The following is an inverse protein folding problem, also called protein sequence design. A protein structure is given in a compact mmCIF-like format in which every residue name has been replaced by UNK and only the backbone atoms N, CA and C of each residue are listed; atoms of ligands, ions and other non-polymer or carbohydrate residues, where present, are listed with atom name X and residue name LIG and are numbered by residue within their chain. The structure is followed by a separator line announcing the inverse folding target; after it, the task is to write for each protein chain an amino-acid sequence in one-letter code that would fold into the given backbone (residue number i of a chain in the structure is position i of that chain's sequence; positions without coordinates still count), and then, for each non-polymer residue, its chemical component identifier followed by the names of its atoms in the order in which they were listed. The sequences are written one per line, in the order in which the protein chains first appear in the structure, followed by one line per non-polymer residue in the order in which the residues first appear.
data_IF_692382772689
#
_entry.id   IF_692382772689
#
_cell.length_a   1.000
_cell.length_b   1.000
_cell.length_c   1.000
_cell.angle_alpha   90.00
_cell.angle_beta   90.00
_cell.angle_gamma   90.00
#
_symmetry.space_group_name_H-M   'P 1'
#
loop_
_entity.id
_entity.type
_entity.pdbx_description
1 polymer ?
#
# COMPACT_ATOMS: atom_id res chain seq x y z
N UNK A 1 20.04 -22.49 0.35
CA UNK A 1 19.28 -22.31 -0.50
C UNK A 1 17.96 -21.36 0.38
N UNK A 2 17.07 -20.62 -0.30
CA UNK A 2 16.28 -19.68 0.20
C UNK A 2 14.81 -20.42 0.34
N UNK A 3 14.46 -20.38 1.54
CA UNK A 3 13.04 -21.05 1.66
C UNK A 3 11.85 -19.87 1.48
N UNK A 4 11.03 -20.49 1.53
CA UNK A 4 9.41 -19.60 2.19
C UNK A 4 9.54 -18.35 3.31
N UNK A 5 10.26 -19.28 4.26
CA UNK A 5 10.65 -18.87 5.85
C UNK A 5 11.58 -18.31 5.87
N UNK A 6 12.45 -17.97 4.79
CA UNK A 6 13.60 -17.29 4.82
C UNK A 6 13.35 -16.15 4.31
N UNK A 7 12.53 -15.92 2.87
CA UNK A 7 12.02 -14.90 2.35
C UNK A 7 11.13 -13.94 3.11
N UNK A 8 10.39 -14.34 3.73
CA UNK A 8 9.49 -13.70 4.94
C UNK A 8 10.54 -12.97 5.75
N UNK A 9 11.15 -13.51 6.25
CA UNK A 9 12.38 -12.83 7.21
C UNK A 9 13.01 -11.98 6.80
N UNK A 10 13.44 -12.23 5.39
CA UNK A 10 14.48 -10.98 4.79
C UNK A 10 13.07 -10.25 4.47
N UNK A 11 11.97 -10.07 3.98
CA UNK A 11 11.35 -9.11 3.86
C UNK A 11 10.79 -8.37 5.52
N UNK A 12 10.95 -9.24 6.45
CA UNK A 12 10.22 -7.92 7.86
C UNK A 12 11.43 -7.39 7.89
N UNK A 13 12.84 -8.38 7.66
CA UNK A 13 14.10 -7.12 7.88
C UNK A 13 14.02 -5.97 6.70
N UNK A 14 13.63 -5.85 5.98
CA UNK A 14 13.36 -4.83 4.64
C UNK A 14 12.48 -3.56 5.50
N UNK A 15 11.36 -4.38 5.83
CA UNK A 15 10.87 -3.28 6.68
C UNK A 15 10.46 -3.18 7.44
N UNK A 16 11.49 -3.02 8.44
CA UNK A 16 11.80 -3.13 9.56
C UNK A 16 12.91 -1.61 9.38
N UNK A 17 13.80 -1.84 8.56
CA UNK A 17 14.60 -1.04 8.35
C UNK A 17 14.17 0.36 7.64
N UNK A 18 13.13 0.31 6.32
CA UNK A 18 12.34 1.23 6.18
C UNK A 18 11.42 1.78 7.14
N UNK A 19 11.10 1.14 8.04
CA UNK A 19 10.32 1.94 8.95
C UNK A 19 10.82 2.77 10.44
N UNK A 20 12.54 2.97 9.98
CA UNK A 20 13.06 3.89 11.23
C UNK A 20 13.10 5.07 10.63
N UNK A 21 12.85 4.67 9.17
CA UNK A 21 13.18 6.46 8.45
C UNK A 21 11.43 6.57 7.78
N UNK A 22 10.78 6.00 7.48
CA UNK A 22 9.27 6.15 7.31
C UNK A 22 8.41 5.87 8.36
N UNK A 23 8.28 7.67 8.27
CA UNK A 23 6.60 7.07 9.48
C UNK A 23 5.67 8.22 9.49
N UNK A 24 4.58 8.34 9.18
CA UNK A 24 3.02 8.72 8.55
C UNK A 24 2.73 10.26 9.77
N UNK A 25 2.77 10.99 9.20
CA UNK A 25 2.32 12.02 10.25
C UNK A 25 0.98 12.67 9.91
N UNK A 26 0.09 13.42 10.04
CA UNK A 26 -1.25 14.68 9.73
C UNK A 26 -1.08 14.72 8.50
N UNK A 27 -0.07 15.21 8.64
CA UNK A 27 0.03 16.13 7.38
C UNK A 27 0.68 15.05 6.03
N UNK A 28 1.53 14.14 6.32
CA UNK A 28 1.62 13.27 5.32
C UNK A 28 1.80 11.84 5.70
N UNK A 29 0.56 11.22 6.07
CA UNK A 29 0.62 10.31 6.17
C UNK A 29 1.04 8.95 5.23
N UNK A 30 1.54 7.94 6.06
CA UNK A 30 2.09 6.88 5.24
C UNK A 30 1.17 5.53 4.73
N UNK A 31 1.55 5.85 3.37
CA UNK A 31 0.79 4.72 2.61
C UNK A 31 1.31 3.60 2.21
N UNK A 32 1.11 2.63 3.10
CA UNK A 32 1.20 0.72 3.05
C UNK A 32 0.69 0.15 2.14
N UNK A 33 1.41 -0.81 1.48
CA UNK A 33 0.91 -1.86 0.79
C UNK A 33 1.23 -3.34 2.00
N UNK A 34 0.13 -4.28 1.50
CA UNK A 34 0.27 -5.42 2.04
C UNK A 34 0.10 -6.41 0.74
N UNK A 35 0.66 -7.59 0.49
CA UNK A 35 0.40 -8.23 -0.20
C UNK A 35 0.31 -10.02 0.07
N UNK A 36 -0.42 -10.32 -0.72
CA UNK A 36 -0.44 -12.12 -0.43
C UNK A 36 -0.31 -12.57 -1.67
N UNK A 37 -0.24 -14.36 -1.79
CA UNK A 37 -0.39 -14.73 -3.02
C UNK A 37 -1.48 -14.22 -4.41
N UNK A 38 -2.92 -14.14 -3.42
CA UNK A 38 -4.11 -13.52 -3.98
C UNK A 38 -4.39 -12.40 -3.96
N UNK A 39 -4.01 -11.98 -3.03
CA UNK A 39 -5.04 -10.56 -2.40
C UNK A 39 -3.65 -9.20 -2.24
N UNK A 40 -4.09 -8.28 -2.72
CA UNK A 40 -3.45 -7.02 -2.35
C UNK A 40 -4.24 -5.91 -1.57
N UNK A 41 -3.91 -5.04 -0.62
CA UNK A 41 -4.20 -4.25 -0.04
C UNK A 41 -3.69 -2.86 0.33
N UNK A 42 -4.11 -1.60 0.49
CA UNK A 42 -4.07 -0.71 0.90
C UNK A 42 -3.86 -0.13 1.97
N UNK A 43 -3.22 0.66 3.07
CA UNK A 43 -3.85 1.72 4.06
C UNK A 43 -2.87 3.50 3.78
N UNK A 44 -3.98 4.06 4.01
CA UNK A 44 -3.08 5.03 4.34
C UNK A 44 -3.29 5.43 6.07
N UNK A 45 -2.31 5.64 6.61
CA UNK A 45 -2.24 5.47 7.89
C UNK A 45 -1.42 7.35 8.74
N UNK A 46 -2.04 7.12 9.53
CA UNK A 46 -1.21 8.40 10.59
C UNK A 46 -1.23 7.68 12.00
N UNK A 47 0.54 7.50 11.76
CA UNK A 47 1.45 6.92 12.98
C UNK A 47 0.84 7.73 14.11
N UNK A 48 1.16 8.68 13.74
CA UNK A 48 1.25 9.63 15.26
C UNK A 48 -0.01 9.02 16.44
N UNK A 49 -1.17 8.86 15.63
CA UNK A 49 -2.69 8.42 16.17
C UNK A 49 -2.39 6.76 16.50
N UNK A 50 -1.66 6.13 15.16
CA UNK A 50 -2.16 5.19 15.13
C UNK A 50 -3.16 4.87 14.51
N UNK A 51 -4.24 5.73 13.03
CA UNK A 51 -5.60 5.12 13.09
C UNK A 51 -5.19 5.13 11.60
N UNK A 52 -5.86 3.89 10.95
CA UNK A 52 -6.18 4.70 9.50
C UNK A 52 -6.88 5.02 9.24
N UNK A 53 -6.60 6.25 7.78
CA UNK A 53 -7.27 7.42 7.29
C UNK A 53 -8.25 6.68 6.06
N UNK A 54 -8.04 6.24 5.50
CA UNK A 54 -8.00 5.30 3.97
C UNK A 54 -7.56 4.02 3.97
N UNK A 55 -8.93 2.91 3.54
CA UNK A 55 -7.69 1.60 2.93
C UNK A 55 -9.20 1.48 1.75
N UNK A 56 -7.96 0.39 1.21
CA UNK A 56 -8.60 -0.46 0.05
C UNK A 56 -7.94 -2.15 -0.19
N UNK A 57 -8.89 -2.53 -0.27
CA UNK A 57 -8.62 -4.18 -0.53
C UNK A 57 -9.25 -4.94 -1.39
N UNK A 58 -8.44 -5.94 -2.32
CA UNK A 58 -8.95 -6.81 -3.42
C UNK A 58 -9.91 -8.13 -2.35
N UNK A 59 -10.10 -8.39 -1.35
CA UNK A 59 -10.90 -9.00 -0.46
C UNK A 59 -12.24 -8.19 0.00
N UNK A 60 -12.49 -7.32 -0.62
CA UNK A 60 -13.63 -6.05 -0.41
C UNK A 60 -14.83 -6.25 -1.56
N UNK A 61 -15.99 -7.22 -1.66
CA UNK A 61 -16.52 -7.07 -2.36
C UNK A 61 -16.93 -5.95 -3.48
N UNK A 62 -17.22 -6.43 -4.92
CA UNK A 62 -17.13 -5.19 -5.62
C UNK A 62 -15.91 -4.59 -5.98
N UNK A 63 -14.88 -4.60 -5.51
CA UNK A 63 -13.45 -3.66 -5.84
C UNK A 63 -12.48 -4.36 -6.61
N UNK A 64 -12.53 -5.58 -6.91
CA UNK A 64 -11.68 -6.19 -8.17
C UNK A 64 -12.08 -7.37 -8.48
N UNK A 65 -13.54 -7.96 -8.48
CA UNK A 65 -14.41 -8.79 -8.66
C UNK A 65 -13.71 -9.28 -9.96
N UNK A 66 -13.13 -10.94 -10.35
CA UNK A 66 -13.06 -11.19 -11.56
C UNK A 66 -11.39 -10.63 -11.93
N UNK A 67 -10.72 -10.05 -11.15
CA UNK A 67 -9.33 -9.62 -11.96
C UNK A 67 -8.37 -10.14 -10.68
N UNK A 68 -7.26 -10.23 -11.58
CA UNK A 68 -5.77 -10.68 -10.11
C UNK A 68 -5.02 -9.99 -10.50
N UNK A 69 -3.79 -9.80 -10.32
CA UNK A 69 -2.23 -9.31 -10.63
C UNK A 69 -2.36 -8.18 -10.29
N UNK A 70 -1.87 -7.27 -11.85
CA UNK A 70 -1.80 -6.09 -11.66
C UNK A 70 -2.66 -5.70 -11.79
N UNK A 71 -3.77 -5.85 -12.70
CA UNK A 71 -5.29 -4.86 -13.13
C UNK A 71 -6.10 -4.62 -11.60
N UNK A 72 -5.59 -6.08 -10.81
CA UNK A 72 -6.24 -5.83 -9.46
C UNK A 72 -5.58 -4.48 -8.42
N UNK A 73 -4.22 -4.73 -8.50
CA UNK A 73 -3.50 -3.54 -7.96
C UNK A 73 -3.96 -2.16 -8.27
N UNK A 74 -3.77 -2.07 -9.71
CA UNK A 74 -4.21 -0.59 -10.11
C UNK A 74 -5.76 -0.34 -9.60
N UNK A 75 -6.46 -1.05 -9.55
CA UNK A 75 -7.77 -0.76 -9.21
C UNK A 75 -7.64 -0.42 -7.45
N UNK A 76 -7.29 -0.71 -6.69
CA UNK A 76 -7.02 -0.66 -5.09
C UNK A 76 -6.16 0.66 -5.32
N UNK A 77 -5.13 0.68 -6.30
CA UNK A 77 -4.89 1.93 -6.18
C UNK A 77 -5.78 3.19 -6.48
N UNK A 78 -6.02 2.98 -7.33
CA UNK A 78 -7.33 4.31 -7.26
C UNK A 78 -7.95 4.73 -6.45
N UNK A 79 -8.29 3.46 -5.64
CA UNK A 79 -9.32 2.79 -4.79
C UNK A 79 -8.87 3.83 -3.75
N UNK A 80 -8.05 3.59 -3.00
CA UNK A 80 -6.85 3.66 -1.99
C UNK A 80 -6.98 5.81 -2.15
N UNK A 81 -6.53 5.93 -3.30
CA UNK A 81 -6.30 7.60 -3.41
C UNK A 81 -7.78 8.22 -3.71
N UNK A 82 -8.70 7.88 -4.10
CA UNK A 82 -9.80 7.69 -4.00
C UNK A 82 -10.52 8.33 -2.70
N UNK A 83 -10.51 7.49 -1.68
CA UNK A 83 -11.06 7.16 -0.41
C UNK A 83 -9.81 8.49 0.67
N UNK A 84 -8.65 8.67 -0.12
CA UNK A 84 -7.61 9.42 0.89
C UNK A 84 -7.87 10.88 0.76
N UNK A 85 -8.03 10.99 -0.38
CA UNK A 85 -8.34 12.47 -1.06
C UNK A 85 -10.12 13.10 -0.46
N UNK A 86 -10.77 11.96 -0.14
CA UNK A 86 -12.27 11.74 0.34
C UNK A 86 -12.23 12.62 1.62
N UNK A 87 -10.88 11.95 2.36
CA UNK A 87 -10.57 12.11 3.46
C UNK A 87 -9.63 13.24 4.20
N UNK A 88 -9.35 14.25 2.79
CA UNK A 88 -8.65 15.21 3.00
C UNK A 88 -7.25 14.97 2.73
N UNK A 89 -6.70 13.94 2.61
CA UNK A 89 -5.39 13.49 1.94
C UNK A 89 -4.79 13.59 0.51
N UNK A 90 -3.43 14.72 0.87
CA UNK A 90 -3.05 15.36 -0.39
C UNK A 90 -2.02 14.74 -0.86
N UNK A 91 -1.17 14.30 0.65
CA UNK A 91 0.01 13.33 0.47
C UNK A 91 0.26 12.74 1.12
N UNK A 92 1.37 11.68 0.56
CA UNK A 92 1.70 10.38 1.30
C UNK A 92 2.80 10.46 1.15
N UNK A 93 3.18 9.70 2.04
CA UNK A 93 4.81 8.89 2.53
C UNK A 93 4.71 7.38 1.73
N UNK A 94 5.08 6.44 0.89
CA UNK A 94 5.12 5.56 0.24
C UNK A 94 5.63 4.55 1.23
N UNK A 95 5.36 3.67 1.64
CA UNK A 95 5.64 2.79 2.30
C UNK A 95 5.42 1.28 1.88
N UNK A 96 6.45 0.50 0.80
CA UNK A 96 6.27 -0.78 0.12
C UNK A 96 5.89 -1.85 1.17
N UNK A 97 6.15 -1.97 2.14
CA UNK A 97 6.13 -2.91 3.30
C UNK A 97 7.26 -4.10 3.33
N UNK A 98 8.10 -3.80 2.57
CA UNK A 98 9.42 -4.27 2.13
C UNK A 98 9.35 -4.97 1.24
N UNK A 99 8.27 -5.11 0.45
CA UNK A 99 8.24 -5.59 -1.33
C UNK A 99 8.72 -5.27 -1.89
N UNK A 100 9.49 -5.52 -3.06
CA UNK A 100 10.40 -5.20 -4.34
C UNK A 100 9.30 -3.59 -4.87
N UNK A 101 10.00 -2.93 -5.59
CA UNK A 101 8.69 -1.49 -6.40
C UNK A 101 8.64 -2.64 -7.73
N UNK A 102 7.98 -3.41 -7.53
CA UNK A 102 7.72 -4.23 -9.22
C UNK A 102 6.27 -4.67 -9.14
N UNK A 103 6.15 -5.34 -10.39
CA UNK A 103 4.60 -5.89 -10.41
C UNK A 103 3.33 -5.48 -10.22
N UNK A 104 2.63 -6.00 -9.40
CA UNK A 104 1.73 -5.55 -8.55
C UNK A 104 1.99 -4.08 -7.55
N UNK A 105 3.04 -3.78 -6.88
CA UNK A 105 3.32 -2.71 -5.91
C UNK A 105 3.53 -1.48 -6.96
N UNK A 106 4.08 -1.73 -7.76
CA UNK A 106 4.53 -0.72 -9.12
C UNK A 106 3.08 -0.19 -9.78
N UNK A 107 2.13 -1.29 -9.67
CA UNK A 107 1.03 -0.64 -10.62
C UNK A 107 0.34 -0.13 -9.75
N UNK A 108 0.07 -0.30 -8.54
CA UNK A 108 -0.73 -0.10 -6.83
C UNK A 108 -0.21 1.39 -6.70
N UNK A 109 1.68 1.45 -6.48
CA UNK A 109 1.69 3.09 -6.18
C UNK A 109 1.19 3.86 -7.54
N UNK A 110 1.33 3.51 -8.76
CA UNK A 110 1.35 4.65 -10.35
C UNK A 110 -0.19 5.01 -10.45
N UNK A 111 -1.09 4.22 -9.76
CA UNK A 111 -2.51 4.09 -9.94
C UNK A 111 -3.18 5.39 -9.19
N UNK A 112 -2.34 5.20 -7.59
CA UNK A 112 -2.67 6.16 -6.42
C UNK A 112 -1.99 7.51 -6.94
N UNK A 113 -1.03 7.36 -7.32
CA UNK A 113 -0.34 9.13 -7.96
C UNK A 113 -1.21 9.53 -9.10
N UNK A 114 -2.05 8.53 -9.97
CA UNK A 114 -2.41 8.93 -11.82
C UNK A 114 -3.98 9.46 -10.37
N UNK A 115 -4.44 8.94 -9.89
CA UNK A 115 -5.83 9.20 -8.62
C UNK A 115 -5.63 10.61 -7.93
N UNK A 116 -4.33 11.28 -7.77
CA UNK A 116 -4.08 12.65 -7.52
C UNK A 116 -3.23 12.37 -5.83
N UNK A 117 -3.09 11.40 -5.80
CA UNK A 117 -1.82 11.53 -4.17
C UNK A 117 -0.70 12.07 -4.70
N UNK A 118 0.08 12.62 -4.17
CA UNK A 118 1.42 13.09 -3.93
C UNK A 118 2.31 12.55 -3.20
N UNK A 119 3.45 11.46 -4.31
CA UNK A 119 4.35 10.87 -3.52
C UNK A 119 5.36 10.64 -4.30
#
# INVERSE_FOLDING_TARGET
MSTTFDRRVARRRRHHRIRKTVTGTPARPRLVVFRSSRHISAQVVDDSEGRTLASASTQQAGVADGLTGVAAATVVGRLVAERARDAGVQTVIFDRGGYRFHGRIAALAEAAREGGLGF
#
